data_IF_778096129444
#
_entry.id   IF_778096129444
#
_cell.length_a   1.000
_cell.length_b   1.000
_cell.length_c   1.000
_cell.angle_alpha   90.00
_cell.angle_beta   90.00
_cell.angle_gamma   90.00
#
_symmetry.space_group_name_H-M   'P 1'
#
loop_
_entity.id
_entity.type
_entity.pdbx_description
1 polymer ?
#
# COMPACT_ATOMS: atom_id res chain seq x y z
N UNK A 1 -1.33 16.85 4.22
CA UNK A 1 -0.45 15.65 3.35
C UNK A 1 -1.10 14.63 2.92
N UNK A 2 -1.99 13.86 3.76
CA UNK A 2 -3.10 13.25 3.34
C UNK A 2 -3.63 12.63 2.26
N UNK A 3 -3.74 13.85 1.17
CA UNK A 3 -4.37 13.95 -0.38
C UNK A 3 -3.51 12.97 -1.07
N UNK A 4 -2.64 13.66 -1.14
CA UNK A 4 -1.11 13.32 -1.56
C UNK A 4 -0.96 11.81 -1.33
N UNK A 5 -0.71 11.36 -0.21
CA UNK A 5 -0.29 9.99 -0.03
C UNK A 5 -1.71 9.07 -0.41
N UNK A 6 -2.91 9.77 -0.43
CA UNK A 6 -4.25 8.53 -0.80
C UNK A 6 -3.93 8.60 -2.33
N UNK A 7 -3.83 9.53 -3.29
CA UNK A 7 -3.41 9.62 -4.23
C UNK A 7 -2.57 8.82 -5.05
N UNK A 8 -0.97 9.00 -4.47
CA UNK A 8 -0.30 7.80 -4.45
C UNK A 8 -0.64 6.62 -4.29
N UNK A 9 -1.05 6.03 -3.01
CA UNK A 9 -1.39 4.79 -2.37
C UNK A 9 -2.61 4.54 -3.80
N UNK A 10 -3.21 5.39 -4.68
CA UNK A 10 -4.06 4.86 -5.46
C UNK A 10 -3.29 4.37 -6.90
N UNK A 11 -2.49 4.85 -7.23
CA UNK A 11 -1.94 4.87 -8.46
C UNK A 11 -0.57 3.65 -8.27
N UNK A 12 -0.01 3.28 -6.75
CA UNK A 12 0.26 2.41 -6.50
C UNK A 12 -0.72 0.95 -6.57
N UNK A 13 -1.56 1.37 -6.14
CA UNK A 13 -2.62 0.19 -6.27
C UNK A 13 -2.45 -0.06 -7.50
N UNK A 14 -3.07 0.73 -8.29
CA UNK A 14 -3.17 0.07 -10.04
C UNK A 14 -1.87 -0.45 -10.42
N UNK A 15 -0.96 0.11 -10.01
CA UNK A 15 0.90 -0.40 -10.43
C UNK A 15 0.75 -1.74 -10.30
N UNK A 16 0.52 -2.10 -8.93
CA UNK A 16 0.37 -3.16 -8.34
C UNK A 16 -0.02 -4.41 -9.31
N UNK A 17 -1.89 -4.29 -9.52
CA UNK A 17 -2.26 -5.11 -10.17
C UNK A 17 -1.60 -5.31 -11.70
N UNK A 18 -1.19 -4.25 -12.04
CA UNK A 18 -0.38 -5.02 -13.35
C UNK A 18 0.89 -5.58 -12.75
N UNK A 19 1.43 -5.38 -11.99
CA UNK A 19 1.84 -6.65 -11.48
C UNK A 19 2.07 -8.02 -10.74
N UNK A 20 0.30 -7.71 -9.93
CA UNK A 20 0.07 -9.15 -9.47
C UNK A 20 -0.59 -10.24 -10.78
N UNK A 21 -1.34 -9.34 -11.83
CA UNK A 21 -2.03 -10.53 -12.32
C UNK A 21 -1.05 -11.07 -13.45
N UNK A 22 -0.34 -10.50 -14.14
CA UNK A 22 1.10 -11.45 -14.53
C UNK A 22 1.35 -12.80 -13.69
N UNK A 23 1.89 -12.29 -11.77
CA UNK A 23 2.33 -12.96 -11.80
C UNK A 23 1.24 -14.79 -11.28
N UNK A 24 -0.05 -14.18 -10.97
CA UNK A 24 -1.60 -15.13 -10.83
C UNK A 24 -1.20 -16.04 -11.85
N UNK A 25 -0.96 -15.75 -13.19
CA UNK A 25 -1.01 -16.30 -14.15
C UNK A 25 -0.04 -17.03 -14.49
N UNK A 26 0.98 -16.92 -13.44
CA UNK A 26 2.54 -17.67 -13.72
C UNK A 26 3.41 -16.94 -14.52
N UNK A 27 2.67 -15.81 -14.97
CA UNK A 27 3.73 -15.03 -16.15
C UNK A 27 5.11 -14.34 -15.37
N UNK A 28 5.77 -13.59 -16.10
CA UNK A 28 6.97 -12.53 -15.56
C UNK A 28 6.20 -10.86 -15.36
N UNK A 29 6.18 -10.34 -14.31
CA UNK A 29 5.66 -9.37 -14.90
C UNK A 29 6.95 -7.99 -15.16
N UNK A 30 6.65 -7.05 -15.60
CA UNK A 30 7.83 -6.22 -16.58
C UNK A 30 8.41 -5.26 -15.37
N UNK A 31 10.03 -6.16 -14.74
CA UNK A 31 10.82 -5.28 -13.73
C UNK A 31 10.41 -3.73 -13.78
N UNK A 32 10.50 -2.93 -14.74
CA UNK A 32 10.17 -1.64 -14.16
C UNK A 32 9.00 -1.49 -13.75
N UNK A 33 7.97 -2.07 -13.58
CA UNK A 33 6.95 -1.73 -13.19
C UNK A 33 7.04 -2.39 -11.71
N UNK A 34 7.38 -3.13 -11.57
CA UNK A 34 7.67 -3.61 -9.99
C UNK A 34 8.57 -2.43 -9.54
N UNK A 35 9.28 -1.99 -9.97
CA UNK A 35 10.38 -1.20 -9.29
C UNK A 35 9.75 0.13 -9.18
N UNK A 36 9.14 0.76 -10.27
CA UNK A 36 7.90 2.29 -9.71
C UNK A 36 6.79 1.48 -9.01
N UNK A 37 6.50 0.69 -8.94
CA UNK A 37 5.58 0.51 -7.91
C UNK A 37 5.92 0.48 -6.74
N UNK A 38 7.37 0.16 -5.87
CA UNK A 38 7.87 0.06 -4.81
C UNK A 38 8.29 1.99 -4.47
N UNK A 39 8.44 2.27 -5.53
CA UNK A 39 9.04 3.98 -5.64
C UNK A 39 7.70 4.97 -5.17
N UNK A 40 6.85 4.40 -5.82
CA UNK A 40 5.58 5.20 -5.64
C UNK A 40 4.98 4.80 -4.02
N UNK A 41 5.04 3.63 -3.71
CA UNK A 41 4.86 2.84 -2.67
C UNK A 41 5.18 3.54 -1.09
N UNK A 42 6.46 3.38 -1.34
CA UNK A 42 7.37 4.11 -0.45
C UNK A 42 7.01 5.83 -0.35
N UNK A 43 6.75 6.65 -1.34
CA UNK A 43 6.94 7.60 -1.56
C UNK A 43 5.32 8.22 -0.48
N UNK A 44 4.10 7.19 -0.83
CA UNK A 44 3.01 6.93 -0.46
C UNK A 44 2.88 6.97 1.25
N UNK A 45 4.15 6.13 1.35
CA UNK A 45 4.23 5.80 2.87
C UNK A 45 4.79 6.73 3.94
N UNK A 46 5.99 7.65 3.10
CA UNK A 46 6.35 8.69 3.72
C UNK A 46 5.17 9.73 3.74
N UNK A 47 4.55 10.75 2.72
CA UNK A 47 3.81 11.25 2.79
C UNK A 47 2.60 10.77 3.81
N UNK A 48 2.06 9.74 4.04
CA UNK A 48 1.41 9.06 5.07
C UNK A 48 2.08 9.34 6.63
N UNK A 49 3.28 9.23 6.70
CA UNK A 49 4.34 9.29 8.03
C UNK A 49 4.07 10.91 7.80
N UNK A 50 4.52 11.79 6.94
CA UNK A 50 4.37 13.21 7.40
C UNK A 50 3.06 13.87 7.84
N UNK A 51 1.72 13.21 7.19
CA UNK A 51 0.54 13.36 7.37
C UNK A 51 0.19 13.07 8.71
N UNK A 52 0.67 11.83 9.46
CA UNK A 52 0.20 11.95 10.80
C UNK A 52 1.30 12.59 11.76
N UNK A 53 2.16 13.13 11.55
CA UNK A 53 2.88 13.96 12.47
C UNK A 53 2.47 15.52 12.60
N UNK A 54 1.96 15.85 11.10
CA UNK A 54 1.34 17.20 10.78
C UNK A 54 -0.27 17.21 11.36
N UNK A 55 -1.08 16.17 11.18
CA UNK A 55 -2.26 16.04 11.58
C UNK A 55 -2.81 15.56 12.82
N UNK A 56 -2.31 15.81 13.91
CA UNK A 56 -2.62 14.64 14.75
C UNK A 56 -2.29 13.22 15.25
N UNK A 57 -1.49 12.61 16.33
CA UNK A 57 -1.98 11.26 16.01
C UNK A 57 -3.03 10.97 16.51
N UNK A 58 -4.33 10.57 15.27
CA UNK A 58 -5.88 9.72 15.59
C UNK A 58 -5.28 8.55 15.83
N UNK A 59 -5.97 7.35 16.53
CA UNK A 59 -5.74 6.07 16.13
C UNK A 59 -6.08 5.01 14.99
N UNK A 60 -6.84 5.85 14.24
CA UNK A 60 -7.44 5.20 12.93
C UNK A 60 -6.28 5.58 11.49
N UNK A 61 -5.59 6.57 12.17
CA UNK A 61 -4.45 6.89 11.31
C UNK A 61 -3.25 6.46 11.56
N UNK A 62 -2.55 5.97 13.12
CA UNK A 62 -2.06 5.13 13.32
C UNK A 62 -1.97 3.62 12.77
N UNK A 63 -3.51 3.58 12.80
CA UNK A 63 -3.57 2.02 12.37
C UNK A 63 -3.62 1.49 11.10
N UNK A 64 -3.34 2.70 10.18
CA UNK A 64 -3.50 2.79 8.46
C UNK A 64 -1.89 2.59 8.40
N UNK A 65 -1.38 3.85 8.90
CA UNK A 65 0.48 3.42 8.98
C UNK A 65 0.80 2.42 9.12
N UNK A 66 0.61 1.25 10.30
CA UNK A 66 0.95 0.45 11.10
C UNK A 66 0.99 -1.22 9.61
N UNK A 67 -0.46 -0.74 9.03
CA UNK A 67 -0.98 -1.78 8.19
C UNK A 67 -0.52 -1.87 7.07
N UNK A 68 0.29 -0.42 6.48
CA UNK A 68 0.81 -0.12 5.17
C UNK A 68 2.19 -0.45 5.32
N UNK A 69 3.03 -0.63 6.87
CA UNK A 69 4.53 -1.24 7.22
C UNK A 69 3.96 -2.73 6.88
N UNK A 70 3.17 -3.09 7.79
CA UNK A 70 3.25 -4.11 7.41
C UNK A 70 2.88 -5.40 5.89
N UNK A 71 2.18 -4.51 5.06
CA UNK A 71 1.98 -4.68 3.67
C UNK A 71 2.77 -4.39 3.17
N UNK A 72 3.89 -3.08 3.13
CA UNK A 72 5.25 -2.77 2.76
C UNK A 72 6.13 -4.03 2.89
N UNK A 73 6.20 -4.81 4.29
CA UNK A 73 6.94 -5.44 4.33
C UNK A 73 6.84 -7.17 3.63
N UNK A 74 5.53 -7.35 2.89
CA UNK A 74 5.19 -8.09 1.96
C UNK A 74 5.91 -8.20 0.98
N UNK A 75 5.87 -6.65 0.84
CA UNK A 75 5.97 -6.12 -0.87
C UNK A 75 7.50 -6.70 -0.89
N UNK A 76 8.34 -6.32 -0.08
CA UNK A 76 10.07 -6.48 -0.10
C UNK A 76 9.69 -8.17 0.09
N UNK A 77 9.31 -9.02 0.83
CA UNK A 77 9.51 -10.11 0.65
C UNK A 77 8.88 -10.66 -0.39
N UNK A 78 8.14 -10.44 -0.98
CA UNK A 78 7.79 -10.71 -2.62
C UNK A 78 8.97 -10.24 -3.48
N UNK A 79 9.68 -9.43 -3.01
CA UNK A 79 10.60 -8.69 -4.39
C UNK A 79 12.12 -9.51 -4.27
N UNK A 80 11.97 -9.75 -2.67
CA UNK A 80 13.45 -10.62 -2.41
C UNK A 80 13.20 -12.02 -3.20
N UNK A 81 12.39 -12.53 -3.02
CA UNK A 81 12.03 -13.82 -3.25
C UNK A 81 12.16 -14.33 -4.88
N UNK A 82 12.84 -14.62 -5.13
CA UNK A 82 13.21 -15.11 -6.97
C UNK A 82 12.04 -15.51 -7.13
N UNK A 83 11.19 -14.89 -8.20
CA UNK A 83 9.74 -15.08 -9.00
C UNK A 83 10.45 -16.40 -10.00
N UNK A 84 11.20 -16.85 -10.33
CA UNK A 84 11.51 -18.27 -10.70
C UNK A 84 10.74 -19.13 -9.87
N UNK A 85 10.92 -19.40 -8.60
CA UNK A 85 10.20 -19.64 -7.64
C UNK A 85 8.20 -19.13 -7.63
N UNK A 86 7.84 -19.83 -8.34
CA UNK A 86 6.15 -19.64 -9.06
C UNK A 86 5.55 -20.59 -7.84
N UNK A 87 5.98 -21.14 -6.47
CA UNK A 87 5.03 -21.92 -6.39
C UNK A 87 3.85 -21.46 -5.74
N UNK A 88 2.85 -22.35 -5.44
CA UNK A 88 2.01 -21.84 -4.67
C UNK A 88 1.59 -20.86 -3.27
N UNK A 89 2.76 -20.87 -2.60
CA UNK A 89 3.11 -20.37 -1.88
C UNK A 89 3.72 -19.09 -2.10
N UNK A 90 4.18 -18.84 -3.01
CA UNK A 90 4.58 -17.41 -3.93
C UNK A 90 3.24 -16.47 -4.13
N UNK A 91 2.30 -17.04 -4.70
CA UNK A 91 1.13 -16.76 -5.07
C UNK A 91 0.07 -16.21 -3.86
N UNK A 92 0.54 -16.80 -3.03
CA UNK A 92 -0.35 -16.88 -1.96
C UNK A 92 0.05 -15.60 -1.08
N UNK A 93 1.02 -15.64 -1.23
CA UNK A 93 2.23 -14.42 -0.69
C UNK A 93 1.93 -12.91 -1.41
N UNK A 94 1.08 -12.92 -2.50
CA UNK A 94 1.21 -11.55 -3.56
C UNK A 94 -0.52 -11.78 -3.04
N UNK A 95 -1.19 -12.74 -2.92
CA UNK A 95 -2.56 -12.65 -2.78
C UNK A 95 -2.60 -11.73 -1.43
N UNK A 96 -2.16 -12.09 -0.15
CA UNK A 96 -1.52 -11.73 0.90
C UNK A 96 -1.26 -10.14 0.92
N UNK A 97 -0.69 -9.84 0.47
CA UNK A 97 -0.21 -8.35 0.16
C UNK A 97 -0.68 -7.46 -0.27
N UNK A 98 -2.02 -7.77 -1.70
CA UNK A 98 -3.15 -7.13 -2.19
C UNK A 98 -4.33 -6.92 -1.13
N UNK A 99 -4.43 -8.05 -0.35
CA UNK A 99 -5.66 -7.89 0.83
C UNK A 99 -4.91 -6.79 1.92
N UNK A 100 -3.79 -7.11 1.95
CA UNK A 100 -3.28 -6.19 2.95
C UNK A 100 -3.00 -4.76 2.91
N UNK A 101 -2.61 -4.57 1.69
CA UNK A 101 -3.00 -3.10 0.85
C UNK A 101 -4.85 -2.65 0.78
N UNK A 102 -5.42 -3.43 0.39
CA UNK A 102 -7.38 -3.07 0.54
C UNK A 102 -7.29 -2.34 1.64
N UNK A 103 -6.95 -3.31 2.85
CA UNK A 103 -7.24 -3.31 4.19
C UNK A 103 -6.63 -2.02 4.81
N UNK A 104 -5.38 -1.68 4.25
CA UNK A 104 -4.55 -0.59 4.78
C UNK A 104 -5.23 0.59 4.06
N UNK A 105 -5.60 0.56 2.97
CA UNK A 105 -6.33 1.79 2.11
C UNK A 105 -7.76 1.65 2.44
N UNK A 106 -8.55 0.90 2.96
CA UNK A 106 -9.95 1.54 3.44
C UNK A 106 -9.83 1.93 4.50
N UNK A 107 -8.76 1.18 5.86
CA UNK A 107 -9.12 2.35 7.06
C UNK A 107 -8.29 3.79 7.05
N UNK A 108 -7.31 3.64 5.96
CA UNK A 108 -7.40 5.47 5.59
C UNK A 108 -8.49 6.42 4.66
N UNK A 109 -9.37 5.97 4.41
CA UNK A 109 -9.98 6.28 3.85
C UNK A 109 -11.31 6.39 4.49
N UNK A 110 -11.31 5.34 5.29
CA UNK A 110 -12.36 5.29 6.59
C UNK A 110 -11.75 6.62 7.49
N UNK A 111 -10.87 6.67 7.90
CA UNK A 111 -10.44 8.11 8.93
C UNK A 111 -10.31 9.21 7.84
N UNK A 112 -10.34 9.06 6.45
CA UNK A 112 -10.41 10.47 5.78
C UNK A 112 -11.64 11.13 6.01
N UNK A 113 -12.64 10.02 5.56
CA UNK A 113 -14.50 10.31 5.84
C UNK A 113 -15.02 10.32 7.61
N UNK A 114 -14.21 10.01 8.30
CA UNK A 114 -14.41 10.43 9.93
C UNK A 114 -13.74 11.52 10.08
N UNK A 115 -12.55 11.58 9.68
CA UNK A 115 -12.31 13.18 9.88
C UNK A 115 -13.07 14.43 9.08
N UNK A 116 -13.58 14.34 8.31
CA UNK A 116 -13.80 15.27 7.31
C UNK A 116 -15.22 15.56 8.42
N UNK A 117 -15.95 14.06 8.22
CA UNK A 117 -17.44 14.21 8.65
C UNK A 117 -17.78 15.14 10.13
N UNK A 118 -16.38 14.79 10.95
CA UNK A 118 -17.08 14.95 12.59
C UNK A 118 -15.29 16.14 12.78
N UNK A 119 -15.27 16.59 12.22
CA UNK A 119 -14.09 18.15 12.37
C UNK A 119 -12.60 17.76 12.62
N UNK A 120 -12.47 16.77 12.50
CA UNK A 120 -11.14 16.23 12.97
C UNK A 120 -9.91 17.08 12.51
N UNK A 121 -10.36 17.30 10.87
CA UNK A 121 -9.40 18.27 10.26
C UNK A 121 -9.62 19.74 10.90
N UNK A 122 -8.58 19.93 11.35
CA UNK A 122 -8.04 21.88 11.43
C UNK A 122 -8.06 22.29 10.13
N UNK A 123 -9.07 22.83 9.54
CA UNK A 123 -9.12 23.53 8.49
C UNK A 123 -9.58 24.81 9.12
#
# INVERSE_FOLDING_TARGET
MLRIAIILFSFAACLGLTIAIPILKNEYPRKIMVFLHGIVAISAIIALFIAMILEHMHPLLIVSVVLFIFTASFGICIFKINIVQKDDLFKLLVIFHLLLAMVSFIVLITYLIAAHKFGATGY
#
